data_IF_692241448302
#
_entry.id   IF_692241448302
#
_cell.length_a   1.000
_cell.length_b   1.000
_cell.length_c   1.000
_cell.angle_alpha   90.00
_cell.angle_beta   90.00
_cell.angle_gamma   90.00
#
_symmetry.space_group_name_H-M   'P 1'
#
loop_
_entity.id
_entity.type
_entity.pdbx_description
1 polymer ?
#
# COMPACT_ATOMS: atom_id res chain seq x y z
N UNK A 1 -5.52 -3.00 41.15
CA UNK A 1 -5.04 -4.48 39.96
C UNK A 1 -6.00 -4.46 39.06
N UNK A 2 -5.96 -3.67 38.09
CA UNK A 2 -7.39 -3.81 36.72
C UNK A 2 -6.59 -4.37 35.78
N UNK A 3 -5.89 -5.54 35.72
CA UNK A 3 -5.89 -6.11 34.48
C UNK A 3 -6.88 -5.80 33.32
N UNK A 4 -7.18 -4.72 32.58
CA UNK A 4 -8.26 -4.71 31.74
C UNK A 4 -7.61 -5.31 30.70
N UNK A 5 -8.51 -6.61 30.02
CA UNK A 5 -8.20 -7.57 29.33
C UNK A 5 -7.78 -6.51 27.38
N UNK A 6 -6.24 -6.30 27.28
CA UNK A 6 -6.40 -6.10 26.00
C UNK A 6 -7.08 -6.73 24.72
N UNK A 7 -8.29 -6.43 24.71
CA UNK A 7 -9.24 -7.47 23.65
C UNK A 7 -8.38 -7.48 22.22
N UNK A 8 -8.44 -8.88 22.37
CA UNK A 8 -7.35 -9.20 20.69
C UNK A 8 -8.42 -8.56 19.43
N UNK A 9 -8.32 -7.33 19.80
CA UNK A 9 -8.74 -6.69 18.18
C UNK A 9 -7.69 -6.78 17.24
N UNK A 10 -7.30 -7.10 16.10
CA UNK A 10 -6.74 -6.75 15.01
C UNK A 10 -6.63 -5.98 15.03
N UNK A 11 -5.26 -4.95 15.59
CA UNK A 11 -5.35 -3.49 15.36
C UNK A 11 -5.15 -3.26 13.81
N UNK A 12 -5.75 -1.98 13.42
CA UNK A 12 -5.80 -1.68 11.94
C UNK A 12 -5.06 -0.41 11.72
N UNK A 13 -4.48 -0.13 10.82
CA UNK A 13 -3.66 1.11 10.45
C UNK A 13 -5.32 1.98 10.62
N UNK A 14 -4.83 3.24 10.60
CA UNK A 14 -5.68 4.34 10.47
C UNK A 14 -6.09 4.48 9.37
N UNK A 15 -7.40 4.18 9.01
CA UNK A 15 -7.99 4.52 7.49
C UNK A 15 -9.16 5.59 7.62
N UNK A 16 -8.78 5.94 6.32
CA UNK A 16 -10.04 6.91 6.52
C UNK A 16 -11.30 6.30 5.65
N UNK A 17 -12.88 6.24 5.80
CA UNK A 17 -13.44 6.14 5.42
C UNK A 17 -13.56 6.20 3.58
N UNK A 18 -14.01 4.99 3.44
CA UNK A 18 -13.98 4.47 1.65
C UNK A 18 -15.61 5.01 1.20
N UNK A 19 -15.44 5.75 0.30
CA UNK A 19 -16.20 6.65 -0.42
C UNK A 19 -17.10 5.53 -0.93
N UNK A 20 -18.43 5.58 -1.50
CA UNK A 20 -19.48 4.49 -1.38
C UNK A 20 -19.33 3.67 -2.72
N UNK A 21 -17.95 4.34 -3.33
CA UNK A 21 -18.15 3.09 -4.68
C UNK A 21 -16.96 2.36 -4.64
N UNK A 22 -16.04 2.15 -3.93
CA UNK A 22 -15.18 0.93 -3.48
C UNK A 22 -15.04 0.45 -2.47
N UNK A 23 -14.91 -0.75 -2.38
CA UNK A 23 -14.56 -1.75 -0.57
C UNK A 23 -12.86 -1.50 -0.45
N UNK A 24 -12.08 -0.50 -0.86
CA UNK A 24 -10.65 0.13 -0.95
C UNK A 24 -10.35 0.49 0.38
N UNK A 25 -9.34 0.06 0.80
CA UNK A 25 -9.05 0.91 2.13
C UNK A 25 -8.38 2.31 1.71
N UNK A 26 -8.73 2.99 2.36
CA UNK A 26 -7.23 4.77 2.18
C UNK A 26 -6.94 4.78 3.51
N UNK A 27 -5.63 5.42 3.14
CA UNK A 27 -4.73 5.80 4.26
C UNK A 27 -4.59 7.69 4.23
N UNK A 28 -4.14 8.15 5.41
CA UNK A 28 -3.67 9.91 5.22
C UNK A 28 -1.98 9.90 4.38
N UNK A 29 -1.62 11.14 3.89
CA UNK A 29 -0.16 11.18 3.87
C UNK A 29 0.37 10.96 5.26
N UNK A 30 -0.05 11.38 6.74
CA UNK A 30 0.30 11.12 7.83
C UNK A 30 0.46 9.72 8.41
N UNK A 31 -0.42 9.30 7.97
CA UNK A 31 -0.51 7.32 8.21
C UNK A 31 0.85 6.74 7.27
N UNK A 32 0.65 7.08 5.95
CA UNK A 32 2.12 6.77 5.12
C UNK A 32 3.48 7.46 5.88
N UNK A 33 3.67 8.21 6.18
CA UNK A 33 4.72 8.64 6.99
C UNK A 33 5.19 8.07 8.08
N UNK A 34 4.06 7.94 9.17
CA UNK A 34 4.02 6.72 10.42
C UNK A 34 4.58 5.06 9.75
N UNK A 35 4.22 4.85 8.83
CA UNK A 35 4.56 3.41 8.36
C UNK A 35 5.13 3.57 7.82
N UNK A 36 6.05 4.68 6.90
CA UNK A 36 7.41 4.81 6.61
C UNK A 36 9.08 4.96 7.39
N UNK A 37 8.15 5.49 8.92
CA UNK A 37 8.90 5.68 10.34
C UNK A 37 9.04 4.38 11.26
N UNK A 38 8.38 3.68 10.41
CA UNK A 38 8.22 2.30 11.80
C UNK A 38 6.99 2.91 12.97
N UNK A 39 6.17 4.18 12.94
CA UNK A 39 5.58 3.75 14.14
C UNK A 39 4.33 3.05 14.06
N UNK A 40 4.07 1.92 13.02
CA UNK A 40 3.09 1.09 12.82
C UNK A 40 3.14 -0.47 12.58
N UNK A 41 5.04 -0.45 13.01
CA UNK A 41 5.29 -1.88 12.79
C UNK A 41 4.66 -3.44 13.75
N UNK A 42 3.97 -2.74 14.70
CA UNK A 42 3.18 -3.98 15.30
C UNK A 42 1.99 -4.25 14.57
N UNK A 43 1.66 -3.58 13.48
CA UNK A 43 0.49 -4.23 12.39
C UNK A 43 1.38 -4.75 11.40
N UNK A 44 2.27 -4.80 10.90
CA UNK A 44 2.78 -5.25 9.53
C UNK A 44 4.02 -5.47 9.82
N UNK A 45 5.48 -6.29 9.17
CA UNK A 45 6.57 -6.60 9.22
C UNK A 45 7.53 -5.88 7.98
N UNK A 46 6.44 -5.74 6.70
CA UNK A 46 7.03 -5.00 5.98
C UNK A 46 6.00 -4.22 4.76
N UNK A 47 6.65 -3.24 4.22
CA UNK A 47 5.66 -2.27 3.71
C UNK A 47 6.33 -2.36 2.13
N UNK A 48 5.48 -2.71 0.80
CA UNK A 48 5.28 -1.67 -0.30
C UNK A 48 4.74 -1.00 -0.96
N UNK A 49 5.33 0.48 -1.04
CA UNK A 49 4.98 1.29 -1.73
C UNK A 49 4.88 1.06 -3.34
N UNK A 50 3.79 1.37 -3.97
CA UNK A 50 3.61 1.09 -5.23
C UNK A 50 2.59 2.11 -5.99
N UNK A 51 4.14 2.79 -7.08
CA UNK A 51 3.77 4.07 -7.78
C UNK A 51 2.74 3.25 -8.93
N UNK A 52 1.68 3.65 -9.40
CA UNK A 52 0.61 3.60 -10.34
C UNK A 52 0.53 4.60 -11.14
N UNK A 53 1.64 5.68 -11.52
CA UNK A 53 1.66 6.18 -11.97
C UNK A 53 2.38 5.99 -13.33
N UNK A 54 2.78 7.22 -14.59
CA UNK A 54 3.13 6.64 -15.80
C UNK A 54 4.90 6.80 -15.53
N UNK A 55 5.57 5.78 -16.26
CA UNK A 55 6.75 6.25 -16.28
C UNK A 55 7.61 7.82 -16.33
N UNK A 56 7.17 8.16 -16.92
CA UNK A 56 7.84 9.64 -17.04
C UNK A 56 7.31 10.43 -15.39
N UNK A 57 6.12 10.03 -15.10
CA UNK A 57 6.16 10.87 -13.59
C UNK A 57 6.69 10.22 -12.46
N UNK A 58 6.96 8.87 -12.60
CA UNK A 58 8.00 8.35 -11.69
C UNK A 58 9.61 8.46 -11.55
N UNK A 59 9.48 8.87 -12.85
CA UNK A 59 11.29 9.30 -13.50
C UNK A 59 11.25 10.75 -13.01
N UNK A 60 9.93 11.45 -12.72
CA UNK A 60 10.07 13.09 -12.07
C UNK A 60 10.79 12.92 -11.14
N UNK A 61 9.76 11.87 -10.10
CA UNK A 61 9.80 11.94 -8.67
C UNK A 61 8.95 11.40 -7.99
N UNK A 62 9.48 10.55 -7.07
CA UNK A 62 8.15 9.55 -6.27
C UNK A 62 8.53 9.30 -5.28
N UNK A 63 7.74 8.78 -4.24
CA UNK A 63 7.70 8.60 -2.90
C UNK A 63 9.31 7.51 -2.92
N UNK A 64 10.17 7.72 -1.48
CA UNK A 64 11.45 6.91 -1.76
C UNK A 64 10.73 5.48 -1.22
N UNK A 65 11.73 4.65 -1.72
CA UNK A 65 11.45 2.94 -2.23
C UNK A 65 10.43 2.32 -2.59
N UNK A 66 9.70 3.65 -3.55
CA UNK A 66 8.24 3.02 -4.01
C UNK A 66 8.97 2.56 -5.73
N UNK A 67 7.90 1.45 -5.68
CA UNK A 67 8.21 0.76 -6.61
C UNK A 67 7.22 0.83 -8.19
N UNK A 68 7.81 1.28 -9.45
CA UNK A 68 6.90 1.56 -10.64
C UNK A 68 6.38 0.49 -10.94
N UNK A 69 4.65 0.49 -10.97
CA UNK A 69 4.09 -0.55 -11.82
C UNK A 69 3.91 -0.34 -13.40
N UNK A 70 4.61 0.69 -13.82
CA UNK A 70 4.38 1.39 -15.23
C UNK A 70 5.15 0.06 -15.98
N UNK A 71 4.39 -0.50 -17.29
CA UNK A 71 5.32 -1.76 -17.88
C UNK A 71 5.95 -0.65 -18.74
N UNK A 72 6.90 -1.62 -19.39
CA UNK A 72 8.28 -0.82 -20.10
C UNK A 72 7.94 -0.21 -21.83
N UNK A 73 7.17 -0.74 -22.18
CA UNK A 73 6.26 -1.39 -23.43
C UNK A 73 4.69 -0.49 -23.41
N UNK A 74 4.15 0.99 -22.70
CA UNK A 74 3.17 0.92 -22.99
C UNK A 74 1.90 0.78 -22.76
N UNK A 75 1.80 -0.54 -21.83
CA UNK A 75 0.65 -1.23 -21.14
C UNK A 75 0.07 0.01 -20.22
N UNK A 76 -1.14 -0.34 -19.56
CA UNK A 76 -1.48 0.70 -17.95
C UNK A 76 -1.03 0.06 -17.00
N UNK A 77 -0.62 -1.26 -17.01
CA UNK A 77 -0.12 -1.68 -15.67
C UNK A 77 0.69 -3.19 -16.15
N UNK A 78 2.35 -3.81 -15.45
CA UNK A 78 2.26 -4.57 -15.13
C UNK A 78 2.43 -5.49 -13.97
N UNK A 79 0.92 -6.31 -13.91
CA UNK A 79 0.86 -7.13 -12.97
C UNK A 79 1.79 -8.27 -12.66
N UNK A 80 2.52 -8.94 -13.67
CA UNK A 80 3.58 -9.81 -12.83
C UNK A 80 4.52 -9.73 -11.93
N UNK A 81 5.02 -8.47 -11.87
CA UNK A 81 5.75 -7.90 -10.79
C UNK A 81 5.23 -8.02 -9.69
N UNK A 82 4.04 -7.85 -9.28
CA UNK A 82 3.43 -7.83 -8.04
C UNK A 82 3.62 -9.08 -7.65
N UNK A 83 3.20 -9.99 -8.73
CA UNK A 83 3.31 -11.75 -7.97
C UNK A 83 4.92 -11.82 -8.18
N UNK A 84 5.80 -11.13 -8.41
CA UNK A 84 7.39 -11.51 -7.77
C UNK A 84 7.68 -10.48 -6.58
N UNK A 85 7.11 -9.36 -6.48
CA UNK A 85 7.39 -8.98 -5.12
C UNK A 85 6.21 -9.37 -3.77
N UNK A 86 5.91 -10.26 -3.76
CA UNK A 86 5.15 -10.89 -2.78
C UNK A 86 5.88 -12.33 -2.56
N UNK A 87 6.77 -12.67 -1.86
CA UNK A 87 7.48 -13.53 -1.58
C UNK A 87 6.84 -15.02 -1.49
N UNK A 88 6.88 -16.01 -2.61
CA UNK A 88 6.32 -17.15 -2.18
C UNK A 88 6.18 -17.96 -0.68
N UNK A 89 7.17 -17.29 0.08
CA UNK A 89 7.58 -17.85 1.33
C UNK A 89 6.79 -17.34 2.39
N UNK A 90 6.48 -16.04 2.15
CA UNK A 90 5.67 -15.35 2.82
C UNK A 90 4.35 -15.65 4.15
N UNK A 91 3.94 -16.62 4.05
CA UNK A 91 3.13 -17.37 4.93
C UNK A 91 3.55 -16.93 6.30
N UNK A 92 4.59 -15.95 6.97
CA UNK A 92 5.17 -16.00 8.28
C UNK A 92 5.09 -14.42 8.70
N UNK A 93 5.30 -13.57 7.23
CA UNK A 93 5.18 -12.19 7.29
C UNK A 93 3.62 -11.26 6.82
N UNK A 94 3.73 -10.65 7.84
CA UNK A 94 2.37 -9.22 7.89
C UNK A 94 3.09 -8.01 6.56
N UNK A 95 2.47 -8.35 5.10
CA UNK A 95 3.02 -7.36 4.47
C UNK A 95 2.26 -6.26 3.60
N UNK A 96 2.17 -5.11 4.27
CA UNK A 96 1.13 -3.98 3.84
C UNK A 96 1.70 -3.57 2.06
N UNK A 97 0.71 -3.40 1.14
CA UNK A 97 0.68 -2.68 -0.03
C UNK A 97 0.19 -1.89 0.20
N UNK A 98 1.09 -0.81 -0.28
CA UNK A 98 0.62 0.62 -0.89
C UNK A 98 0.59 1.27 -1.93
N UNK A 99 -1.11 1.60 -2.87
CA UNK A 99 -0.99 1.78 -4.22
C UNK A 99 -0.91 3.18 -3.76
N UNK A 100 -0.32 3.92 -5.23
CA UNK A 100 -0.65 5.66 -5.08
C UNK A 100 -0.53 5.92 -6.85
N UNK A 101 -1.52 7.05 -6.92
CA UNK A 101 -1.37 7.72 -7.93
C UNK A 101 -1.28 9.14 -7.91
N UNK A 102 -0.94 10.07 -9.54
CA UNK A 102 -1.14 11.34 -8.62
C UNK A 102 -2.47 11.48 -7.75
N UNK A 103 -3.88 11.31 -7.93
CA UNK A 103 -4.81 11.70 -7.32
C UNK A 103 -5.56 10.77 -6.35
N UNK A 104 -4.78 9.42 -6.51
CA UNK A 104 -5.18 8.10 -6.02
C UNK A 104 -6.72 7.59 -6.42
N UNK A 105 -7.16 7.86 -7.40
CA UNK A 105 -9.09 8.09 -7.44
C UNK A 105 -9.19 6.62 -8.26
N UNK A 106 -8.68 6.83 -9.78
CA UNK A 106 -8.61 5.76 -10.70
C UNK A 106 -7.56 4.85 -11.34
N UNK A 107 -6.16 4.79 -11.31
CA UNK A 107 -5.18 4.04 -11.58
C UNK A 107 -4.76 3.41 -10.64
N UNK A 108 -4.96 3.63 -9.23
CA UNK A 108 -4.39 2.91 -7.83
C UNK A 108 -5.63 1.98 -7.65
N UNK A 109 -6.62 2.23 -7.58
CA UNK A 109 -8.01 1.84 -7.25
C UNK A 109 -7.81 0.26 -8.16
N UNK A 110 -8.04 0.41 -9.07
CA UNK A 110 -8.25 -0.28 -10.00
C UNK A 110 -6.99 -1.48 -10.11
N UNK A 111 -5.57 -0.88 -9.93
CA UNK A 111 -4.46 -2.04 -9.45
C UNK A 111 -4.93 -2.83 -8.01
N UNK A 112 -5.54 -2.31 -7.11
CA UNK A 112 -5.46 -2.30 -5.48
C UNK A 112 -6.79 -3.48 -5.91
N UNK A 113 -7.46 -3.34 -6.82
CA UNK A 113 -8.96 -4.22 -7.13
C UNK A 113 -8.53 -5.66 -7.79
N UNK A 114 -7.50 -5.40 -8.40
CA UNK A 114 -7.19 -6.98 -9.30
C UNK A 114 -6.67 -7.55 -8.42
#
# INVERSE_FOLDING_TARGET
MVDAERLDVPQKLPTIPANSSDNIWRITKETLVGCMDGQFDQYFDHMIIIDCRFRYEYNGGHIDGAISLAPRSGSLVDTNLLGDLIPSKSHQMRTVICFYCEHSKYRAPIVAAC
#
